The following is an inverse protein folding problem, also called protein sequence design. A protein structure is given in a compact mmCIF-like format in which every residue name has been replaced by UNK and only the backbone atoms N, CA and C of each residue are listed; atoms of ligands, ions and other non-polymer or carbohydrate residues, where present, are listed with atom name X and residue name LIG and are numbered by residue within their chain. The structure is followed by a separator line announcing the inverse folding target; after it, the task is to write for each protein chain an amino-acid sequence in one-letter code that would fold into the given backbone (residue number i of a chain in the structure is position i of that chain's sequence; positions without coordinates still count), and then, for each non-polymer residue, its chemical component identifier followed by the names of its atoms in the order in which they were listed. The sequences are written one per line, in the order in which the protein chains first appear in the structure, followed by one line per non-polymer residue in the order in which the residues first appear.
data_IF_599717643145
#
_entry.id   IF_599717643145
#
_cell.length_a   1.000
_cell.length_b   1.000
_cell.length_c   1.000
_cell.angle_alpha   90.00
_cell.angle_beta   90.00
_cell.angle_gamma   90.00
#
_symmetry.space_group_name_H-M   'P 1'
#
loop_
_entity.id
_entity.type
_entity.pdbx_description
1 polymer ?
#
# COMPACT_ATOMS: atom_id res chain seq x y z
N UNK A 1 1.27 24.69 11.24
CA UNK A 1 1.75 22.86 10.94
C UNK A 1 3.05 22.93 9.96
N UNK A 2 3.72 22.16 10.13
CA UNK A 2 4.96 21.97 9.02
C UNK A 2 4.77 22.02 8.14
N UNK A 3 3.94 20.81 7.65
CA UNK A 3 3.58 21.09 5.91
C UNK A 3 2.97 22.71 5.42
N UNK A 4 2.22 23.03 6.03
CA UNK A 4 1.84 24.35 5.51
C UNK A 4 2.68 25.29 5.90
N UNK A 5 3.82 25.30 6.54
CA UNK A 5 4.96 26.36 6.23
C UNK A 5 5.91 25.64 5.39
N UNK A 6 5.92 24.69 5.10
CA UNK A 6 6.81 23.62 3.85
C UNK A 6 6.78 24.34 2.85
N UNK A 7 5.04 23.99 2.26
CA UNK A 7 4.59 24.13 0.71
C UNK A 7 3.63 25.27 0.80
N UNK A 8 3.47 26.64 1.67
CA UNK A 8 3.12 27.59 1.65
C UNK A 8 2.01 27.69 0.62
N UNK A 9 0.93 27.07 1.02
CA UNK A 9 -0.11 26.83 0.19
C UNK A 9 -0.35 26.29 -0.84
N UNK A 10 0.30 25.35 -1.60
CA UNK A 10 0.78 24.51 -2.61
C UNK A 10 -0.09 23.42 -2.09
N UNK A 11 -0.53 23.49 -0.91
CA UNK A 11 -1.15 21.72 -0.61
C UNK A 11 -2.35 22.59 0.21
N UNK A 12 -3.55 21.56 0.30
CA UNK A 12 -4.42 22.00 1.31
C UNK A 12 -4.64 20.93 2.47
N UNK A 13 -4.09 21.42 3.37
CA UNK A 13 -4.13 20.41 5.00
C UNK A 13 -5.71 20.22 5.50
N UNK A 14 -6.18 19.02 5.37
CA UNK A 14 -7.20 18.69 5.97
C UNK A 14 -6.60 17.74 7.73
N UNK A 15 -7.00 18.89 8.67
CA UNK A 15 -6.72 18.02 9.87
C UNK A 15 -7.82 17.74 10.66
N UNK A 16 -7.50 16.50 11.02
CA UNK A 16 -8.72 15.68 11.85
C UNK A 16 -8.38 15.87 12.99
N UNK A 17 -9.19 15.66 14.34
CA UNK A 17 -9.12 15.75 15.85
C UNK A 17 -8.96 14.77 16.10
N UNK A 18 -9.75 13.64 15.75
CA UNK A 18 -9.48 12.48 15.43
C UNK A 18 -8.74 11.23 14.48
N UNK A 19 -8.34 9.80 14.96
CA UNK A 19 -7.85 9.33 14.10
C UNK A 19 -9.09 8.45 13.10
N UNK A 20 -9.59 8.81 11.96
CA UNK A 20 -10.66 8.15 11.38
C UNK A 20 -10.58 7.53 10.73
N UNK A 21 -9.23 6.83 10.54
CA UNK A 21 -8.82 5.56 9.81
C UNK A 21 -8.72 5.88 8.55
N UNK A 22 -8.05 4.64 7.56
CA UNK A 22 -7.79 5.03 6.14
C UNK A 22 -9.33 5.40 5.31
N UNK A 23 -10.13 4.40 5.47
CA UNK A 23 -11.26 4.61 4.60
C UNK A 23 -12.15 6.29 4.63
N UNK A 24 -12.48 6.66 6.11
CA UNK A 24 -13.17 7.78 6.12
C UNK A 24 -11.89 9.43 5.53
N UNK A 25 -10.44 9.24 6.02
CA UNK A 25 -9.89 10.05 5.64
C UNK A 25 -9.41 10.25 4.51
N UNK A 26 -9.72 9.37 3.24
CA UNK A 26 -9.70 9.41 1.92
C UNK A 26 -11.05 9.70 1.26
N UNK A 27 -12.00 9.44 1.80
CA UNK A 27 -13.24 9.65 1.04
C UNK A 27 -13.51 11.45 1.57
N UNK A 28 -13.02 12.09 2.83
CA UNK A 28 -13.02 13.53 2.84
C UNK A 28 -12.23 13.84 1.93
N UNK A 29 -11.28 13.58 2.18
CA UNK A 29 -9.83 13.99 0.80
C UNK A 29 -10.60 14.00 -0.62
N UNK A 30 -11.35 12.95 -0.74
CA UNK A 30 -11.50 12.77 -2.26
C UNK A 30 -13.33 13.93 -2.31
N UNK A 31 -14.02 14.06 -1.59
CA UNK A 31 -14.99 14.88 -1.66
C UNK A 31 -14.24 16.62 -2.04
N UNK A 32 -12.81 16.83 -0.96
CA UNK A 32 -12.11 18.28 -1.37
C UNK A 32 -12.02 18.24 -2.73
N UNK A 33 -11.92 17.46 -3.25
CA UNK A 33 -10.68 17.21 -4.80
C UNK A 33 -11.51 18.02 -5.44
N UNK A 34 -10.42 18.84 -6.07
CA UNK A 34 -11.46 19.18 -7.63
C UNK A 34 -11.13 18.86 -8.95
N UNK A 35 -9.94 18.12 -8.92
CA UNK A 35 -9.50 17.07 -10.33
C UNK A 35 -10.80 16.08 -11.04
N UNK A 36 -10.55 15.74 -12.22
CA UNK A 36 -11.02 14.81 -12.42
C UNK A 36 -10.38 13.37 -12.62
N UNK A 37 -9.38 13.24 -12.37
CA UNK A 37 -8.66 12.07 -12.03
C UNK A 37 -8.06 12.14 -10.19
N UNK A 38 -8.15 11.56 -9.63
CA UNK A 38 -7.35 11.33 -8.05
C UNK A 38 -6.18 10.61 -8.69
N UNK A 39 -5.08 10.49 -7.18
CA UNK A 39 -3.91 9.32 -6.93
C UNK A 39 -4.53 9.21 -5.24
N UNK A 40 -4.49 8.23 -5.07
CA UNK A 40 -4.40 7.89 -3.45
C UNK A 40 -3.37 7.36 -3.82
N UNK A 41 -2.22 8.25 -2.53
CA UNK A 41 -1.12 7.48 -2.17
C UNK A 41 -0.70 7.93 -0.95
N UNK A 42 0.23 6.67 -0.46
CA UNK A 42 0.81 7.16 0.83
C UNK A 42 1.71 8.04 1.28
N UNK A 43 2.20 8.63 2.38
CA UNK A 43 2.91 9.39 2.60
C UNK A 43 4.43 8.91 2.55
N UNK A 44 4.37 7.40 2.91
CA UNK A 44 5.84 6.87 3.18
C UNK A 44 6.00 5.92 1.42
N UNK A 45 5.78 6.91 0.83
CA UNK A 45 6.54 6.90 -1.01
C UNK A 45 7.21 7.33 -1.33
N UNK A 46 8.02 7.42 -2.35
CA UNK A 46 8.51 8.48 -3.39
C UNK A 46 8.31 8.02 -4.67
N UNK A 47 7.95 8.86 -5.42
CA UNK A 47 7.55 8.96 -6.33
C UNK A 47 8.49 9.67 -7.78
N UNK A 48 8.58 8.48 -8.91
CA UNK A 48 9.32 9.14 -10.15
C UNK A 48 8.70 10.59 -10.24
N UNK A 49 9.29 11.20 -11.37
CA UNK A 49 8.79 12.25 -11.81
C UNK A 49 7.54 12.53 -13.30
N UNK A 50 8.13 10.70 -13.94
CA UNK A 50 7.51 10.83 -15.04
C UNK A 50 5.81 9.83 -13.88
N UNK A 51 5.77 9.37 -12.89
CA UNK A 51 5.19 8.33 -12.78
C UNK A 51 3.63 8.81 -13.01
N UNK A 52 3.32 10.04 -12.61
CA UNK A 52 1.90 10.38 -13.25
C UNK A 52 1.43 10.67 -14.64
N UNK A 53 2.45 10.96 -15.09
CA UNK A 53 2.16 11.11 -16.58
C UNK A 53 1.94 9.62 -17.20
N UNK A 54 2.77 8.64 -16.87
CA UNK A 54 2.58 7.40 -17.52
C UNK A 54 1.11 6.64 -17.38
N UNK A 55 1.04 7.15 -15.87
CA UNK A 55 -0.19 6.46 -15.65
C UNK A 55 -1.27 6.89 -15.73
N UNK A 56 -1.13 8.45 -15.61
CA UNK A 56 -2.60 8.83 -16.41
C UNK A 56 -2.71 9.02 -17.90
N UNK A 57 -2.05 8.83 -18.53
CA UNK A 57 -1.76 8.40 -20.10
C UNK A 57 -2.34 7.34 -20.69
N UNK A 58 -2.08 6.26 -19.58
CA UNK A 58 -2.34 4.68 -19.64
C UNK A 58 -3.64 4.95 -19.30
N UNK A 59 -4.26 5.28 -18.29
CA UNK A 59 -5.53 5.20 -17.64
C UNK A 59 -6.38 5.99 -18.98
N UNK A 60 -5.78 6.89 -19.38
CA UNK A 60 -6.95 7.86 -20.12
C UNK A 60 -6.99 7.04 -22.09
N UNK A 61 -5.81 6.31 -21.66
CA UNK A 61 -6.13 5.30 -23.39
C UNK A 61 -6.92 4.04 -23.17
N UNK A 62 -7.72 3.71 -22.33
CA UNK A 62 -8.37 2.54 -21.28
C UNK A 62 -9.05 3.07 -20.76
N UNK A 63 -10.37 2.84 -21.90
CA UNK A 63 -11.91 3.61 -21.01
C UNK A 63 -12.58 2.41 -19.65
N UNK A 64 -12.32 1.01 -20.43
CA UNK A 64 -12.50 0.24 -19.43
C UNK A 64 -11.76 -0.06 -18.24
N UNK A 65 -10.74 0.74 -18.26
CA UNK A 65 -10.08 0.69 -16.55
C UNK A 65 -10.77 1.30 -15.57
N UNK A 66 -10.86 0.76 -14.79
CA UNK A 66 -11.78 1.63 -12.77
C UNK A 66 -10.20 2.34 -12.39
N UNK A 67 -9.37 1.79 -12.29
CA UNK A 67 -8.39 1.95 -11.38
C UNK A 67 -6.69 1.42 -11.66
N UNK A 68 -5.96 2.20 -11.82
CA UNK A 68 -4.63 1.74 -11.99
C UNK A 68 -3.65 1.79 -10.37
N UNK A 69 -2.88 0.94 -10.50
CA UNK A 69 -1.69 0.84 -9.27
C UNK A 69 -0.38 0.75 -10.59
N UNK A 70 0.72 0.60 -9.79
CA UNK A 70 2.28 0.71 -10.25
C UNK A 70 2.96 -0.51 -9.35
N UNK A 71 3.94 -0.56 -10.13
CA UNK A 71 5.43 -1.51 -9.57
C UNK A 71 5.53 -1.08 -8.34
N UNK A 72 5.77 -1.90 -7.41
CA UNK A 72 6.70 -1.14 -5.67
C UNK A 72 7.22 -1.94 -5.86
N UNK A 73 8.54 -1.01 -5.06
CA UNK A 73 9.88 -1.95 -4.46
C UNK A 73 9.93 -1.13 -2.75
N UNK A 74 10.66 -1.96 -2.40
CA UNK A 74 10.84 -1.36 -0.69
C UNK A 74 11.97 -0.26 -0.69
N UNK A 75 12.51 -0.24 0.77
CA UNK A 75 14.18 0.75 0.20
C UNK A 75 15.52 0.21 0.30
N UNK A 76 14.68 -1.25 -0.17
CA UNK A 76 16.07 -2.10 -0.65
C UNK A 76 16.74 -2.58 -2.08
N UNK A 77 15.54 -1.72 -2.33
CA UNK A 77 15.13 -2.13 -4.15
C UNK A 77 14.15 -3.50 -4.30
N UNK A 78 13.86 -4.37 -3.15
CA UNK A 78 12.81 -5.42 -2.96
C UNK A 78 11.28 -5.43 -3.66
N UNK A 79 11.24 -6.01 -4.55
CA UNK A 79 9.61 -6.14 -5.20
C UNK A 79 9.10 -6.16 -4.09
N UNK A 80 7.90 -5.68 -4.02
CA UNK A 80 6.60 -5.42 -3.22
C UNK A 80 5.50 -6.55 -3.87
N UNK A 81 5.07 -7.35 -3.57
CA UNK A 81 4.42 -8.85 -4.47
C UNK A 81 3.01 -7.70 -4.22
N UNK A 82 2.55 -7.44 -3.06
CA UNK A 82 1.47 -6.66 -2.63
C UNK A 82 1.09 -5.63 -4.13
N UNK A 83 1.93 -5.52 -4.98
CA UNK A 83 1.47 -4.12 -5.78
C UNK A 83 0.44 -4.68 -6.89
N UNK A 84 0.34 -6.07 -6.91
CA UNK A 84 -0.55 -6.57 -7.59
C UNK A 84 -0.96 -7.76 -7.20
N UNK A 85 -2.22 -8.10 -6.62
CA UNK A 85 -3.29 -9.43 -6.22
C UNK A 85 -4.43 -9.84 -6.65
N UNK A 86 -4.56 -11.11 -6.85
CA UNK A 86 -5.80 -11.96 -6.94
C UNK A 86 -6.89 -11.62 -5.69
N UNK A 87 -8.42 -11.26 -5.95
CA UNK A 87 -8.94 -11.30 -5.15
C UNK A 87 -9.25 -12.07 -3.88
N UNK A 88 -9.04 -12.35 -2.64
CA UNK A 88 -8.82 -13.18 -1.46
C UNK A 88 -10.16 -13.93 -1.90
N UNK A 89 -10.51 -14.89 -2.45
CA UNK A 89 -11.63 -15.24 -2.48
C UNK A 89 -10.96 -16.76 -0.91
N UNK A 90 -12.28 -17.10 -0.61
CA UNK A 90 -12.14 -18.33 0.34
C UNK A 90 -11.29 -19.08 0.17
N UNK A 91 -11.21 -19.88 -1.18
CA UNK A 91 -10.54 -20.76 -1.45
C UNK A 91 -8.95 -20.34 -1.68
N UNK A 92 -8.60 -19.48 -2.12
CA UNK A 92 -7.20 -18.32 -2.17
C UNK A 92 -6.86 -18.16 -0.50
N UNK A 93 -7.62 -17.65 -0.15
CA UNK A 93 -7.33 -17.18 1.52
C UNK A 93 -7.15 -18.53 2.51
N UNK A 94 -7.87 -19.79 2.32
CA UNK A 94 -7.43 -21.05 2.71
C UNK A 94 -6.02 -21.76 2.71
N UNK A 95 -5.69 -21.28 1.06
CA UNK A 95 -4.79 -22.08 0.65
C UNK A 95 -3.23 -21.10 1.54
N UNK A 96 -3.38 -19.69 1.35
CA UNK A 96 -2.74 -18.23 1.94
C UNK A 96 -2.40 -19.22 3.35
N UNK A 97 -3.44 -19.96 4.36
CA UNK A 97 -2.93 -20.33 5.83
C UNK A 97 -2.55 -21.32 5.81
N UNK A 98 -2.57 -22.00 4.98
CA UNK A 98 -1.68 -23.45 4.89
C UNK A 98 -0.06 -22.94 4.41
N UNK A 99 0.33 -21.49 4.24
CA UNK A 99 1.48 -21.23 3.72
C UNK A 99 1.45 -21.16 1.67
N UNK A 100 0.55 -21.53 1.51
CA UNK A 100 0.55 -21.77 -0.19
C UNK A 100 -0.19 -20.28 -0.94
N UNK A 101 0.90 -18.77 -1.01
CA UNK A 101 0.70 -17.97 -1.66
C UNK A 101 0.77 -17.65 -2.81
N UNK A 102 0.86 -18.76 -3.45
CA UNK A 102 0.70 -18.42 -5.34
C UNK A 102 -0.15 -17.71 -5.65
N UNK A 103 -1.02 -18.32 -5.66
CA UNK A 103 -2.67 -17.76 -5.63
C UNK A 103 -3.10 -16.33 -4.98
N UNK A 104 -2.27 -15.64 -3.87
CA UNK A 104 -2.60 -14.54 -3.73
C UNK A 104 -2.27 -13.04 -4.56
N UNK A 105 -0.92 -13.84 -4.80
CA UNK A 105 -0.73 -12.67 -5.64
C UNK A 105 -0.86 -12.75 -7.27
N UNK A 106 -0.73 -12.16 -8.42
CA UNK A 106 -0.83 -12.19 -9.05
C UNK A 106 0.42 -12.65 -10.23
N UNK A 107 0.08 -14.07 -11.00
CA UNK A 107 0.86 -14.19 -11.61
C UNK A 107 1.76 -13.55 -12.88
N UNK A 108 1.66 -12.23 -12.96
CA UNK A 108 1.96 -11.47 -14.22
C UNK A 108 3.77 -10.99 -13.86
N UNK A 109 4.60 -10.85 -14.62
CA UNK A 109 5.97 -10.66 -14.07
C UNK A 109 5.63 -9.54 -13.69
N UNK A 110 6.73 -8.95 -12.96
CA UNK A 110 7.03 -7.84 -11.69
C UNK A 110 7.47 -6.11 -12.54
N UNK A 111 7.38 -6.61 -14.10
CA UNK A 111 8.45 -5.77 -14.95
C UNK A 111 6.97 -5.14 -16.35
N UNK A 112 6.31 -6.11 -15.94
CA UNK A 112 5.35 -6.74 -17.42
C UNK A 112 3.81 -5.12 -17.01
N UNK A 113 3.43 -5.02 -17.62
CA UNK A 113 1.41 -4.47 -17.53
C UNK A 113 0.65 -4.92 -17.64
N UNK A 114 -0.36 -5.33 -17.28
CA UNK A 114 -1.68 -5.93 -17.27
C UNK A 114 -2.64 -6.33 -16.29
N UNK A 115 -3.79 -6.78 -16.67
CA UNK A 115 -5.02 -6.78 -15.59
C UNK A 115 -4.32 -7.50 -14.55
N UNK A 116 -5.55 -7.19 -13.60
CA UNK A 116 -5.32 -7.75 -12.04
C UNK A 116 -6.45 -7.59 -11.57
N UNK A 117 -6.52 -8.61 -10.50
CA UNK A 117 -7.87 -8.37 -9.60
C UNK A 117 -8.16 -6.98 -8.56
N UNK A 118 -6.85 -6.96 -7.77
CA UNK A 118 -6.59 -6.21 -6.93
C UNK A 118 -5.38 -5.25 -6.58
N UNK A 119 -5.84 -4.04 -6.38
CA UNK A 119 -4.43 -3.13 -6.42
C UNK A 119 -3.87 -2.93 -5.08
N UNK A 120 -2.56 -2.27 -4.74
CA UNK A 120 -2.64 -1.69 -3.18
C UNK A 120 -3.14 -0.52 -2.53
N UNK A 121 -3.62 -0.18 -1.89
CA UNK A 121 -3.71 1.39 -1.56
C UNK A 121 -2.53 2.21 -1.29
N UNK A 122 -1.62 1.80 -1.34
CA UNK A 122 -0.39 2.43 -1.27
C UNK A 122 -0.04 3.72 -2.76
N UNK A 123 -0.69 3.37 -3.53
CA UNK A 123 -0.76 4.25 -5.03
C UNK A 123 -2.24 3.55 -5.77
N UNK A 124 -2.96 4.24 -6.31
CA UNK A 124 -3.71 4.35 -7.04
C UNK A 124 -4.20 5.20 -7.77
N UNK A 125 -4.23 5.31 -9.06
CA UNK A 125 -5.02 6.19 -9.84
C UNK A 125 -6.13 6.12 -10.73
N UNK A 126 -7.28 6.74 -10.72
CA UNK A 126 -8.70 6.67 -11.01
C UNK A 126 -9.21 7.68 -11.33
N UNK A 127 -10.20 8.02 -12.02
CA UNK A 127 -11.22 8.87 -12.69
C UNK A 127 -11.99 9.17 -11.06
N UNK A 128 -11.76 10.02 -10.55
CA UNK A 128 -12.91 10.77 -9.45
C UNK A 128 -14.63 10.23 -9.77
N UNK A 129 -15.10 10.59 -10.98
CA UNK A 129 -16.30 9.36 -11.27
C UNK A 129 -16.66 8.63 -10.47
N UNK A 130 -15.78 7.63 -11.41
CA UNK A 130 -16.19 5.89 -11.05
C UNK A 130 -15.45 5.77 -9.54
N UNK A 131 -14.39 6.55 -8.87
CA UNK A 131 -14.23 5.87 -7.47
C UNK A 131 -15.46 6.73 -6.90
N UNK A 132 -16.48 7.14 -7.27
CA UNK A 132 -17.96 8.43 -6.64
C UNK A 132 -19.01 6.99 -7.07
N UNK A 133 -19.26 6.59 -8.11
CA UNK A 133 -19.80 6.14 -8.47
C UNK A 133 -19.95 4.22 -7.71
N UNK A 134 -18.66 3.77 -7.06
CA UNK A 134 -18.57 2.23 -6.84
C UNK A 134 -18.55 3.23 -5.55
N UNK A 135 -19.18 3.98 -4.49
CA UNK A 135 -19.08 4.35 -2.97
C UNK A 135 -17.52 4.42 -2.59
N UNK A 136 -17.06 4.93 -3.46
CA UNK A 136 -15.60 5.22 -2.94
C UNK A 136 -15.21 4.26 -1.79
N UNK A 137 -13.89 4.14 -0.63
CA UNK A 137 -13.81 3.18 -0.34
C UNK A 137 -15.13 3.02 1.43
N UNK A 138 -15.02 1.54 1.66
CA UNK A 138 -16.06 1.14 2.57
C UNK A 138 -15.62 1.87 3.86
N UNK A 139 -16.07 2.52 4.56
CA UNK A 139 -15.63 3.19 5.89
C UNK A 139 -15.87 2.13 6.97
N UNK A 140 -16.71 1.00 6.92
CA UNK A 140 -16.01 -0.13 8.12
C UNK A 140 -14.98 -0.27 7.99
N UNK A 141 -14.14 -0.47 6.93
CA UNK A 141 -12.68 -0.78 7.18
C UNK A 141 -11.77 0.09 7.61
N UNK A 142 -11.57 0.39 8.83
CA UNK A 142 -10.81 1.44 9.55
C UNK A 142 -9.61 1.49 9.03
N UNK A 143 -8.82 0.24 8.86
CA UNK A 143 -7.39 0.06 7.83
C UNK A 143 -7.41 -1.27 7.50
N UNK A 144 -6.78 -1.68 6.38
CA UNK A 144 -6.42 -2.64 5.68
C UNK A 144 -7.99 -3.39 5.15
N UNK A 145 -7.48 -3.85 3.68
CA UNK A 145 -8.64 -4.41 3.09
C UNK A 145 -9.87 -3.52 2.31
N UNK A 146 -9.71 -2.12 2.69
CA UNK A 146 -9.91 -1.65 1.50
C UNK A 146 -9.83 -1.23 0.80
N UNK A 147 -8.40 -1.24 0.04
CA UNK A 147 -8.22 -1.30 -1.25
C UNK A 147 -8.52 -2.97 -1.80
N UNK A 148 -8.67 -3.66 -1.84
CA UNK A 148 -9.02 -4.91 -1.75
C UNK A 148 -10.45 -4.59 -2.40
N UNK A 149 -11.04 -4.69 -0.99
CA UNK A 149 -13.05 -4.11 -1.25
C UNK A 149 -13.03 -3.19 -2.59
N UNK A 150 -12.24 -1.66 -2.82
CA UNK A 150 -12.49 -1.13 -3.91
C UNK A 150 -12.20 -1.53 -4.83
N UNK A 151 -10.96 -2.35 -5.03
CA UNK A 151 -10.87 -3.10 -6.47
C UNK A 151 -11.91 -3.84 -6.58
N UNK A 152 -12.55 -5.11 -5.53
CA UNK A 152 -13.27 -6.01 -5.88
C UNK A 152 -14.88 -5.10 -6.56
N UNK A 153 -15.28 -3.86 -6.01
CA UNK A 153 -16.61 -3.04 -6.41
C UNK A 153 -16.40 -2.45 -7.77
N UNK A 154 -14.96 -2.05 -8.11
CA UNK A 154 -14.84 -1.86 -9.62
C UNK A 154 -14.78 -2.82 -10.41
N UNK A 155 -14.22 -4.38 -10.07
CA UNK A 155 -15.02 -5.26 -10.69
C UNK A 155 -15.88 -5.70 -10.96
N UNK A 156 -16.93 -5.36 -10.00
CA UNK A 156 -18.20 -5.52 -9.93
C UNK A 156 -19.29 -4.62 -10.79
N UNK A 157 -18.77 -3.47 -10.84
CA UNK A 157 -19.58 -2.43 -11.77
C UNK A 157 -18.55 -2.88 -13.16
N UNK A 158 -18.31 -3.41 -13.60
CA UNK A 158 -17.75 -3.82 -15.18
C UNK A 158 -16.63 -3.30 -15.37
N UNK A 159 -15.68 -2.76 -14.42
CA UNK A 159 -14.20 -2.25 -14.81
C UNK A 159 -13.11 -2.95 -14.66
N UNK A 160 -12.11 -2.51 -14.84
CA UNK A 160 -10.95 -3.67 -15.08
C UNK A 160 -9.68 -2.79 -14.05
N UNK A 161 -9.10 -3.46 -13.47
CA UNK A 161 -7.99 -2.99 -12.51
C UNK A 161 -6.60 -3.40 -13.63
N UNK A 162 -6.09 -2.30 -13.42
CA UNK A 162 -4.76 -2.75 -13.88
C UNK A 162 -3.29 -2.32 -13.37
N UNK A 163 -2.03 -2.87 -13.64
CA UNK A 163 -0.91 -3.06 -12.71
C UNK A 163 -0.15 -2.07 -13.69
N UNK A 164 0.77 -1.64 -13.69
CA UNK A 164 1.80 -0.54 -14.60
C UNK A 164 2.89 -0.63 -14.25
N UNK A 165 3.99 -1.88 -14.70
CA UNK A 165 5.19 -2.46 -14.25
C UNK A 165 6.02 -1.30 -14.61
N UNK A 166 5.63 -0.16 -15.64
CA UNK A 166 7.17 0.46 -16.35
C UNK A 166 6.82 1.83 -15.09
N UNK A 167 6.00 1.76 -14.45
CA UNK A 167 5.86 2.79 -13.54
C UNK A 167 6.46 2.43 -11.72
N UNK A 168 7.56 3.09 -11.64
CA UNK A 168 8.01 2.07 -10.43
C UNK A 168 8.15 3.11 -9.27
N UNK A 169 7.58 2.59 -7.89
CA UNK A 169 7.89 3.91 -6.90
C UNK A 169 8.17 3.57 -5.60
N UNK A 170 8.99 4.08 -4.57
CA UNK A 170 9.30 3.25 -3.71
C UNK A 170 8.29 3.24 -2.54
N UNK A 171 7.77 2.52 -1.82
CA UNK A 171 7.18 2.03 -0.85
C UNK A 171 7.41 1.85 0.54
N UNK A 172 8.09 2.45 1.32
CA UNK A 172 8.68 2.17 2.23
C UNK A 172 8.25 1.13 3.35
N UNK A 173 7.03 1.30 3.54
CA UNK A 173 6.40 0.06 4.56
C UNK A 173 6.87 -0.46 6.05
N UNK A 174 5.75 -0.17 6.82
CA UNK A 174 5.56 -0.46 8.08
C UNK A 174 5.91 0.78 8.94
N UNK A 175 6.29 1.93 8.42
CA UNK A 175 6.29 3.48 9.21
C UNK A 175 5.31 3.58 10.33
N UNK A 176 3.97 2.97 9.67
CA UNK A 176 2.65 3.51 10.25
C UNK A 176 2.10 2.58 11.43
N UNK A 177 2.35 0.74 10.88
CA UNK A 177 1.99 0.01 11.89
C UNK A 177 3.05 -1.06 12.67
N UNK A 178 3.63 -0.85 13.73
CA UNK A 178 3.75 -2.15 14.74
C UNK A 178 3.06 -3.35 14.57
N UNK A 179 3.24 -4.12 13.86
CA UNK A 179 2.94 -5.50 13.71
C UNK A 179 3.13 -6.46 15.64
N UNK A 180 1.90 -5.39 16.24
CA UNK A 180 1.60 -5.59 17.80
C UNK A 180 -0.04 -6.36 17.20
N UNK A 181 -0.78 -6.49 18.77
CA UNK A 181 -1.86 -6.97 18.67
C UNK A 181 -2.86 -5.94 18.14
N UNK A 182 -3.12 -4.78 17.79
CA UNK A 182 -3.62 -4.22 17.45
C UNK A 182 -3.29 -3.86 15.92
N UNK A 183 -2.29 -4.55 15.44
CA UNK A 183 -2.60 -5.05 13.95
C UNK A 183 -3.25 -6.12 13.66
N UNK A 184 -2.96 -7.21 14.48
CA UNK A 184 -3.49 -8.60 14.31
C UNK A 184 -4.97 -8.36 14.42
N UNK A 185 -5.77 -7.23 15.36
CA UNK A 185 -7.18 -7.13 15.48
C UNK A 185 -7.67 -6.34 14.24
N UNK A 186 -6.81 -5.26 13.86
CA UNK A 186 -7.40 -4.55 12.32
C UNK A 186 -7.34 -5.50 11.28
N UNK A 187 -6.32 -6.08 10.85
CA UNK A 187 -5.75 -7.18 9.58
C UNK A 187 -7.00 -8.44 9.63
N UNK A 188 -6.97 -9.12 10.92
CA UNK A 188 -7.88 -10.28 10.51
C UNK A 188 -9.71 -9.25 10.73
N UNK A 189 -9.84 -8.26 11.47
CA UNK A 189 -11.19 -8.00 11.20
C UNK A 189 -11.46 -7.54 10.56
N UNK A 190 -10.72 -6.68 9.26
CA UNK A 190 -10.75 -6.24 7.81
C UNK A 190 -10.84 -7.68 7.26
N UNK A 191 -10.51 -8.57 7.39
CA UNK A 191 -10.36 -10.09 6.24
C UNK A 191 -11.79 -10.45 6.88
N UNK A 192 -12.36 -10.63 7.86
CA UNK A 192 -13.63 -11.16 8.63
C UNK A 192 -14.72 -10.48 7.94
N UNK A 193 -14.56 -8.87 7.95
CA UNK A 193 -15.61 -7.93 7.26
C UNK A 193 -15.53 -8.37 5.96
N UNK A 194 -14.69 -8.30 4.89
CA UNK A 194 -14.44 -8.35 4.23
C UNK A 194 -15.55 -9.94 3.28
N UNK A 195 -14.94 -10.73 3.57
CA UNK A 195 -15.60 -11.97 3.71
C UNK A 195 -17.27 -12.13 4.22
N UNK A 196 -17.37 -11.62 4.94
CA UNK A 196 -18.62 -11.30 5.64
C UNK A 196 -19.94 -10.39 4.44
N UNK A 197 -18.95 -9.46 3.65
CA UNK A 197 -19.53 -8.28 2.84
C UNK A 197 -19.94 -9.34 1.79
N UNK A 198 -18.76 -9.75 1.05
CA UNK A 198 -18.30 -10.13 -0.42
C UNK A 198 -19.10 -11.86 -0.58
N UNK A 199 -18.90 -13.16 0.34
CA UNK A 199 -18.78 -13.98 0.29
C UNK A 199 -19.48 -15.14 1.43
N UNK A 200 -21.01 -14.36 1.30
CA UNK A 200 -22.08 -14.76 2.24
C UNK A 200 -21.90 -16.31 1.88
N UNK A 201 -21.70 -17.07 2.72
CA UNK A 201 -21.98 -18.49 1.89
C UNK A 201 -22.46 -19.74 3.24
N UNK A 202 -23.54 -18.81 3.72
CA UNK A 202 -24.01 -19.28 4.71
C UNK A 202 -23.28 -19.13 6.31
N UNK A 203 -23.74 -19.70 6.71
CA UNK A 203 -24.11 -19.43 8.24
C UNK A 203 -22.88 -20.17 8.94
N UNK A 204 -22.76 -21.50 8.25
CA UNK A 204 -21.42 -22.35 8.64
C UNK A 204 -20.06 -22.07 8.43
N UNK A 205 -20.03 -21.57 7.32
CA UNK A 205 -18.93 -20.95 6.75
C UNK A 205 -18.59 -19.79 7.23
N UNK A 206 -19.38 -18.78 7.58
CA UNK A 206 -19.15 -17.61 8.37
C UNK A 206 -18.73 -17.80 9.77
N UNK A 207 -18.95 -18.62 10.79
CA UNK A 207 -18.54 -19.22 11.70
C UNK A 207 -17.44 -19.76 11.68
N UNK A 208 -16.71 -19.99 10.74
CA UNK A 208 -15.84 -20.96 10.02
C UNK A 208 -14.13 -19.99 10.22
N UNK A 209 -14.79 -19.07 9.54
CA UNK A 209 -13.64 -17.75 9.21
C UNK A 209 -13.97 -17.15 10.43
N UNK A 210 -14.93 -16.80 11.27
CA UNK A 210 -15.08 -16.59 12.70
C UNK A 210 -14.26 -16.95 13.52
N UNK A 211 -13.74 -18.18 13.73
CA UNK A 211 -13.29 -18.86 14.70
C UNK A 211 -11.81 -19.30 14.07
N UNK A 212 -11.42 -18.81 13.03
CA UNK A 212 -10.11 -18.75 12.39
C UNK A 212 -9.45 -17.50 12.65
N UNK A 213 -10.66 -16.47 12.59
CA UNK A 213 -9.97 -15.07 12.86
C UNK A 213 -9.29 -14.82 14.27
N UNK A 214 -10.20 -15.37 14.89
CA UNK A 214 -10.06 -15.53 16.70
C UNK A 214 -8.54 -16.17 16.71
N UNK A 215 -8.90 -17.65 16.55
CA UNK A 215 -7.47 -18.66 16.74
C UNK A 215 -5.96 -17.90 16.54
N UNK A 216 -6.18 -16.94 14.71
CA UNK A 216 -4.84 -16.18 14.65
C UNK A 216 -4.85 -14.79 15.42
N UNK A 217 -5.79 -14.17 15.90
CA UNK A 217 -5.93 -13.21 16.77
C UNK A 217 -4.99 -13.71 18.47
N UNK A 218 -5.63 -15.14 18.64
CA UNK A 218 -5.42 -15.54 20.00
C UNK A 218 -3.52 -16.10 19.55
N UNK A 219 -3.25 -16.82 18.57
CA UNK A 219 -1.83 -17.02 18.40
C UNK A 219 -0.76 -16.04 18.29
N UNK A 220 -1.22 -15.05 17.54
CA UNK A 220 -0.48 -13.74 17.94
C UNK A 220 -0.50 -12.78 18.84
N UNK A 221 -1.28 -12.69 19.77
CA UNK A 221 -1.07 -12.48 21.04
C UNK A 221 -0.29 -13.33 21.82
N UNK A 222 0.20 -14.52 21.84
CA UNK A 222 0.89 -15.21 22.32
C UNK A 222 2.84 -15.12 21.87
N UNK A 223 2.31 -14.54 20.30
CA UNK A 223 4.11 -14.77 19.78
C UNK A 223 4.63 -12.89 20.63
N UNK A 224 5.53 -13.44 21.18
CA UNK A 224 6.54 -12.52 22.23
C UNK A 224 7.04 -11.57 20.83
N UNK A 225 7.05 -10.45 21.20
CA UNK A 225 7.20 -9.03 20.48
C UNK A 225 8.98 -9.33 20.49
N UNK A 226 9.26 -9.29 19.66
CA UNK A 226 10.98 -9.52 19.07
C UNK A 226 11.14 -8.22 19.27
N UNK A 227 11.96 -7.69 20.50
CA UNK A 227 12.98 -6.70 20.84
C UNK A 227 13.74 -6.37 20.15
N UNK A 228 13.79 -5.97 18.80
CA UNK A 228 14.66 -5.27 18.50
C UNK A 228 15.44 -4.74 18.83
N UNK A 229 16.59 -5.22 18.98
CA UNK A 229 18.29 -4.63 19.33
C UNK A 229 18.04 -3.41 18.28
N UNK A 230 18.21 -2.41 18.56
CA UNK A 230 19.06 -1.24 17.51
C UNK A 230 20.10 -1.20 17.41
N UNK A 231 21.12 -1.69 18.27
CA UNK A 231 22.37 -1.59 18.53
C UNK A 231 23.30 -2.41 17.46
N UNK A 232 22.73 -3.20 17.03
CA UNK A 232 23.21 -4.60 16.16
C UNK A 232 24.07 -4.25 14.60
N UNK A 233 23.16 -2.93 14.17
CA UNK A 233 23.42 -2.98 12.46
C UNK A 233 24.44 -1.48 12.17
N UNK A 234 24.83 -1.05 13.51
CA UNK A 234 25.93 0.19 13.27
C UNK A 234 27.30 -0.40 13.37
N UNK A 235 27.76 -1.28 12.37
CA UNK A 235 29.18 -1.38 12.73
C UNK A 235 29.33 -1.11 11.07
N UNK A 236 28.66 -1.31 10.02
CA UNK A 236 29.23 -1.08 8.34
C UNK A 236 28.88 0.76 8.49
N UNK A 237 29.19 1.63 8.22
CA UNK A 237 28.67 2.72 7.61
C UNK A 237 27.49 2.78 6.64
N UNK A 238 26.56 3.42 7.15
CA UNK A 238 25.08 3.28 6.15
C UNK A 238 25.56 3.66 4.90
N UNK A 239 25.04 2.94 3.87
CA UNK A 239 25.19 3.67 2.25
C UNK A 239 24.01 4.29 2.39
N UNK A 240 24.38 5.76 2.09
CA UNK A 240 23.41 6.72 1.91
C UNK A 240 23.34 7.15 0.57
N UNK A 241 21.85 7.13 -0.05
CA UNK A 241 21.94 8.08 -1.55
C UNK A 241 21.25 9.60 -1.50
N UNK A 242 22.02 10.03 -1.51
CA UNK A 242 21.94 11.50 -1.68
C UNK A 242 20.95 12.26 -2.91
N UNK A 243 19.51 12.60 -2.69
CA UNK A 243 19.04 12.86 -3.83
C UNK A 243 19.66 14.25 -4.70
N UNK A 244 20.48 14.70 -3.76
CA UNK A 244 20.58 16.34 -4.61
C UNK A 244 21.54 16.49 -5.71
N UNK A 245 21.91 15.31 -6.62
CA UNK A 245 22.55 15.20 -8.08
C UNK A 245 21.58 14.41 -8.66
N UNK A 246 20.53 13.43 -8.25
CA UNK A 246 19.71 12.36 -8.57
C UNK A 246 17.83 12.95 -9.07
N UNK A 247 17.72 12.68 -9.81
CA UNK A 247 16.42 11.95 -10.13
C UNK A 247 15.47 11.46 -9.14
N UNK A 248 14.55 11.79 -8.69
CA UNK A 248 13.77 10.47 -8.34
C UNK A 248 13.91 8.83 -8.63
N UNK A 249 13.70 9.59 -10.45
CA UNK A 249 13.41 8.40 -11.49
C UNK A 249 14.78 7.43 -11.31
N UNK A 250 16.00 8.44 -11.48
CA UNK A 250 17.52 7.55 -10.96
C UNK A 250 17.57 6.82 -9.72
N UNK A 251 17.14 7.41 -8.80
CA UNK A 251 17.24 7.12 -7.31
C UNK A 251 16.61 5.89 -7.43
N UNK A 252 15.25 5.81 -7.79
CA UNK A 252 14.42 4.44 -7.97
C UNK A 252 15.42 3.30 -8.88
N UNK A 253 16.12 3.94 -10.01
CA UNK A 253 16.44 2.90 -10.91
C UNK A 253 17.33 2.16 -10.16
N UNK A 254 18.03 3.40 -9.45
CA UNK A 254 19.62 2.46 -9.07
C UNK A 254 19.30 1.82 -7.64
N UNK A 255 18.29 1.76 -7.08
CA UNK A 255 17.79 0.79 -5.47
C UNK A 255 16.93 -0.23 -6.36
N UNK A 256 16.58 -0.31 -7.50
CA UNK A 256 16.03 -1.06 -8.05
C UNK A 256 17.06 -2.65 -8.63
N UNK A 257 18.17 -1.74 -9.15
CA UNK A 257 19.39 -2.63 -9.84
C UNK A 257 20.70 -3.08 -8.86
N UNK A 258 20.59 -2.16 -7.85
CA UNK A 258 21.87 -2.80 -6.72
C UNK A 258 21.07 -3.84 -5.66
N UNK A 259 19.84 -3.55 -5.52
CA UNK A 259 19.33 -4.67 -4.65
C UNK A 259 20.57 -4.78 -3.14
N UNK A 260 20.57 -3.58 -2.96
CA UNK A 260 21.51 -3.29 -1.48
C UNK A 260 20.80 -2.24 -0.63
N UNK A 261 20.62 -2.35 0.57
CA UNK A 261 20.00 -1.60 1.68
C UNK A 261 20.69 -0.24 1.52
N UNK A 262 19.90 0.75 1.52
CA UNK A 262 20.14 2.32 0.94
C UNK A 262 19.72 3.22 2.02
N UNK A 263 20.33 4.02 2.64
CA UNK A 263 19.40 5.62 3.51
C UNK A 263 19.22 6.66 2.20
N UNK A 264 18.15 6.61 2.52
CA UNK A 264 17.48 8.06 1.29
C UNK A 264 17.50 8.94 1.57
N UNK A 265 18.39 9.86 1.50
CA UNK A 265 18.54 11.61 2.01
C UNK A 265 17.91 12.36 1.13
N UNK A 266 16.46 13.09 1.45
CA UNK A 266 16.14 13.79 0.55
C UNK A 266 16.49 15.42 0.57
N UNK A 267 16.87 15.89 -1.01
CA UNK A 267 17.26 16.93 -0.97
C UNK A 267 17.39 18.21 0.23
N UNK A 268 18.12 18.94 0.91
CA UNK A 268 18.10 19.91 2.06
C UNK A 268 17.63 19.11 3.33
N UNK A 269 17.32 17.51 3.31
CA UNK A 269 16.92 17.00 4.68
C UNK A 269 18.28 16.92 5.62
N UNK A 270 18.49 17.05 6.60
CA UNK A 270 19.26 16.68 7.62
C UNK A 270 18.98 14.87 8.18
N UNK A 271 18.12 14.28 7.56
CA UNK A 271 17.60 12.78 7.98
C UNK A 271 17.57 12.17 6.72
N UNK A 272 18.09 10.86 6.56
CA UNK A 272 17.68 9.83 5.73
C UNK A 272 17.00 8.36 6.19
N UNK A 273 16.31 8.12 5.15
CA UNK A 273 15.36 7.48 5.80
C UNK A 273 15.88 5.67 4.82
N UNK A 274 15.34 4.48 5.55
CA UNK A 274 15.20 3.65 5.38
C UNK A 274 14.11 2.61 5.51
N UNK A 275 14.26 1.45 4.67
CA UNK A 275 13.12 0.21 5.15
C UNK A 275 14.27 -1.29 4.69
N UNK A 276 14.42 -1.88 5.59
CA UNK A 276 15.31 -3.37 5.52
C UNK A 276 14.41 -3.65 6.81
N UNK A 277 14.98 -4.90 6.63
CA UNK A 277 15.31 -6.57 8.12
C UNK A 277 13.63 -7.33 7.36
N UNK A 278 13.91 -7.85 8.32
CA UNK A 278 12.40 -8.87 8.42
C UNK A 278 11.54 -8.63 8.74
N UNK A 279 11.41 -7.52 9.35
CA UNK A 279 10.07 -6.94 10.25
C UNK A 279 9.53 -5.71 9.03
N UNK A 280 10.34 -5.47 7.78
CA UNK A 280 10.11 -4.29 6.74
C UNK A 280 10.20 -2.54 7.58
N UNK A 281 10.52 -2.41 9.15
CA UNK A 281 10.47 -1.27 10.20
C UNK A 281 11.23 -0.49 8.96
N UNK A 282 10.53 0.64 9.23
CA UNK A 282 11.70 1.89 8.75
C UNK A 282 12.78 2.22 9.61
N UNK A 283 13.46 2.84 9.34
CA UNK A 283 14.39 3.39 10.35
C UNK A 283 14.50 5.27 9.42
N UNK A 284 15.27 6.00 10.54
CA UNK A 284 15.94 7.31 10.31
C UNK A 284 16.81 7.60 11.01
N UNK A 285 17.65 7.79 10.84
CA UNK A 285 19.29 8.44 10.92
C UNK A 285 19.12 10.19 10.66
N UNK A 286 19.77 10.68 11.23
CA UNK A 286 20.56 12.08 11.30
C UNK A 286 21.65 12.11 10.79
N UNK A 287 22.08 13.23 9.22
CA UNK A 287 22.93 12.61 8.26
C UNK A 287 24.01 14.22 8.85
#
# INVERSE_FOLDING_TARGET
LMLQQVFKGQIRVIENKVNLGFSKAYNQAVESCLGNYICILNPDTVVAEDTFIKTLDLLKSKKELGALGCRMIDGSGKFLPESKRNIPSPKIARKKIIGDSKNYYASLDEKYSGYVEALAGAFIVMSKSKYIEVGGFDEDYFMYGEDIDLSLKLLKAGYKNYYCGDATIIHFKGESTLKNHTYAKRFYGAMYLFYKKHFNNGFLWSMLVYLMVIFFRITYFFKKEKVYNEKKSLQDKPNIITANNLSYKELISTLDNSKTNFYIQANGSQYAVASWGEDNKGSVIEV
#
